data_IF_028132633065
#
_entry.id   IF_028132633065
#
_cell.length_a   1.000
_cell.length_b   1.000
_cell.length_c   1.000
_cell.angle_alpha   90.00
_cell.angle_beta   90.00
_cell.angle_gamma   90.00
#
_symmetry.space_group_name_H-M   'P 1'
#
loop_
_entity.id
_entity.type
_entity.pdbx_description
1 polymer ?
#
# COMPACT_ATOMS: atom_id res chain seq x y z
N UNK A 1 -64.98 -6.69 -28.78
CA UNK A 1 -63.69 -7.40 -29.22
C UNK A 1 -62.63 -7.48 -27.85
N UNK A 2 -62.50 -8.91 -27.55
CA UNK A 2 -61.94 -9.50 -26.65
C UNK A 2 -61.61 -8.81 -25.29
N UNK A 3 -61.86 -9.51 -24.23
CA UNK A 3 -62.05 -10.94 -23.49
C UNK A 3 -60.01 -11.25 -23.21
N UNK A 4 -60.18 -11.87 -22.23
CA UNK A 4 -58.65 -12.99 -21.55
C UNK A 4 -57.87 -11.57 -20.65
N UNK A 5 -57.86 -11.74 -19.43
CA UNK A 5 -57.42 -12.95 -18.37
C UNK A 5 -55.97 -13.46 -19.25
N UNK A 6 -55.15 -13.54 -18.50
CA UNK A 6 -53.39 -14.50 -18.77
C UNK A 6 -52.86 -13.95 -19.30
N UNK A 7 -51.53 -13.74 -18.78
CA UNK A 7 -50.18 -14.02 -18.85
C UNK A 7 -49.40 -14.29 -17.82
N UNK A 8 -49.40 -15.47 -17.21
CA UNK A 8 -48.61 -15.82 -16.52
C UNK A 8 -47.76 -16.85 -17.58
N UNK A 9 -46.31 -16.41 -17.87
CA UNK A 9 -45.43 -17.25 -19.19
C UNK A 9 -44.52 -16.54 -18.29
N UNK A 10 -43.37 -17.63 -17.60
CA UNK A 10 -42.50 -18.39 -18.01
C UNK A 10 -40.74 -18.16 -18.77
N UNK A 11 -40.22 -18.41 -17.45
CA UNK A 11 -38.52 -18.59 -18.59
C UNK A 11 -37.80 -17.12 -18.15
N UNK A 12 -36.53 -16.89 -17.23
CA UNK A 12 -35.66 -17.95 -17.37
C UNK A 12 -34.76 -18.02 -15.61
N UNK A 13 -35.43 -19.29 -15.69
CA UNK A 13 -34.11 -20.26 -15.31
C UNK A 13 -32.67 -19.85 -14.89
N UNK A 14 -32.18 -18.93 -13.94
CA UNK A 14 -30.50 -19.04 -13.33
C UNK A 14 -30.27 -19.97 -12.40
N UNK A 15 -29.93 -20.84 -13.60
CA UNK A 15 -28.98 -22.32 -13.09
C UNK A 15 -28.28 -21.69 -11.73
N UNK A 16 -28.58 -22.85 -10.99
CA UNK A 16 -28.11 -23.53 -10.04
C UNK A 16 -27.01 -23.50 -10.06
N UNK A 17 -25.79 -23.36 -9.89
CA UNK A 17 -24.57 -23.84 -10.13
C UNK A 17 -23.90 -24.15 -9.08
N UNK A 18 -24.82 -26.05 -8.96
CA UNK A 18 -24.01 -26.31 -7.74
C UNK A 18 -22.33 -26.47 -8.09
N UNK A 19 -21.23 -26.39 -7.39
CA UNK A 19 -20.12 -26.38 -7.06
C UNK A 19 -20.15 -27.14 -6.21
N UNK A 20 -19.76 -28.39 -6.01
CA UNK A 20 -19.94 -29.73 -5.11
C UNK A 20 -18.61 -29.08 -4.15
N UNK A 21 -18.37 -29.78 -2.85
CA UNK A 21 -18.01 -29.64 -1.67
C UNK A 21 -16.59 -30.44 -1.81
N UNK A 22 -15.73 -29.38 -1.98
CA UNK A 22 -14.64 -29.92 -0.72
C UNK A 22 -14.10 -29.47 0.09
N UNK A 23 -14.95 -29.93 1.22
CA UNK A 23 -15.00 -29.98 2.60
C UNK A 23 -14.04 -30.23 3.32
N UNK A 24 -12.77 -29.72 3.25
CA UNK A 24 -11.96 -29.98 3.63
C UNK A 24 -12.01 -29.30 5.03
N UNK A 25 -12.28 -29.53 6.43
CA UNK A 25 -12.51 -28.91 7.81
C UNK A 25 -11.33 -27.85 7.83
N UNK A 26 -12.08 -26.36 7.51
CA UNK A 26 -11.28 -25.34 8.05
C UNK A 26 -11.56 -25.00 9.09
N UNK A 27 -11.36 -25.32 10.57
CA UNK A 27 -11.50 -24.93 11.61
C UNK A 27 -10.68 -23.43 11.57
N UNK A 28 -11.89 -22.42 12.06
CA UNK A 28 -11.35 -20.63 11.71
C UNK A 28 -10.13 -20.72 12.48
N UNK A 29 -8.81 -20.05 11.75
CA UNK A 29 -7.49 -19.73 12.73
C UNK A 29 -7.27 -19.33 13.85
N UNK A 30 -7.04 -20.08 15.32
CA UNK A 30 -7.19 -19.34 16.33
C UNK A 30 -6.24 -18.44 16.76
N UNK A 31 -6.51 -17.63 17.58
CA UNK A 31 -6.06 -16.46 17.77
C UNK A 31 -4.16 -16.13 17.53
N UNK A 32 -3.98 -17.03 18.09
CA UNK A 32 -1.82 -17.59 17.96
C UNK A 32 -1.74 -18.22 16.44
N UNK A 33 -2.58 -18.88 15.01
CA UNK A 33 -2.49 -19.08 14.50
C UNK A 33 -2.28 -17.79 13.21
N UNK A 34 -3.59 -16.72 13.52
CA UNK A 34 -3.33 -15.89 12.74
C UNK A 34 -2.81 -14.65 13.12
N UNK A 35 -1.88 -14.28 14.01
CA UNK A 35 -0.62 -13.88 14.94
C UNK A 35 0.39 -14.61 13.42
N UNK A 36 0.44 -15.39 13.75
CA UNK A 36 1.91 -16.38 13.24
C UNK A 36 1.85 -15.86 11.48
N UNK A 37 0.21 -16.14 10.98
CA UNK A 37 -0.15 -15.95 9.30
C UNK A 37 0.29 -14.66 9.41
N UNK A 38 0.09 -13.49 9.98
CA UNK A 38 0.09 -11.61 10.00
C UNK A 38 1.38 -11.70 9.56
N UNK A 39 2.42 -12.20 10.61
CA UNK A 39 3.61 -11.85 10.92
C UNK A 39 4.44 -12.53 9.69
N UNK A 40 3.78 -13.77 8.95
CA UNK A 40 4.57 -14.59 8.08
C UNK A 40 4.33 -13.38 6.96
N UNK A 41 3.01 -12.89 6.56
CA UNK A 41 2.59 -12.27 5.90
C UNK A 41 3.07 -10.66 5.34
N UNK A 42 3.69 -10.34 6.44
CA UNK A 42 4.32 -8.98 6.67
C UNK A 42 5.98 -9.37 6.18
N UNK A 43 6.47 -10.23 6.45
CA UNK A 43 7.95 -10.85 6.41
C UNK A 43 7.71 -11.30 4.97
N UNK A 44 7.20 -11.40 4.17
CA UNK A 44 7.01 -12.36 3.04
C UNK A 44 6.55 -10.66 1.89
N UNK A 45 5.78 -9.67 1.97
CA UNK A 45 5.54 -8.68 1.29
C UNK A 45 6.38 -7.64 1.72
N UNK A 46 7.65 -7.60 2.84
CA UNK A 46 8.91 -6.85 2.83
C UNK A 46 9.76 -7.21 2.04
N UNK A 47 10.03 -8.45 2.55
CA UNK A 47 11.59 -9.23 1.77
C UNK A 47 11.71 -8.89 0.31
N UNK A 48 10.85 -8.51 -0.90
CA UNK A 48 10.93 -7.99 -1.78
C UNK A 48 9.96 -7.00 -2.12
N UNK A 49 10.00 -6.32 -0.93
CA UNK A 49 9.14 -5.09 -1.40
C UNK A 49 8.20 -5.23 -2.77
N UNK A 50 7.74 -6.10 -2.21
CA UNK A 50 6.21 -6.49 -3.50
C UNK A 50 4.95 -5.76 -3.35
N UNK A 51 4.74 -5.21 -2.14
CA UNK A 51 4.03 -4.08 -2.27
C UNK A 51 4.24 -3.04 -3.38
N UNK A 52 5.51 -2.72 -4.26
CA UNK A 52 5.95 -1.80 -5.00
C UNK A 52 4.97 -2.31 -6.94
N UNK A 53 4.76 -3.84 -6.59
CA UNK A 53 4.08 -4.27 -7.97
C UNK A 53 3.00 -3.52 -7.99
N UNK A 54 3.04 -3.27 -8.62
CA UNK A 54 1.09 -2.21 -9.23
C UNK A 54 0.28 -3.29 -9.17
N UNK A 55 0.38 -4.56 -9.76
CA UNK A 55 -0.39 -5.83 -10.11
C UNK A 55 -0.55 -6.78 -8.88
N UNK A 56 0.09 -6.38 -7.88
CA UNK A 56 -0.26 -7.08 -6.66
C UNK A 56 -1.63 -7.17 -6.02
N UNK A 57 -1.96 -7.92 -6.40
CA UNK A 57 -3.30 -8.84 -5.62
C UNK A 57 -3.35 -8.86 -4.55
N UNK A 58 -4.64 -8.85 -4.21
CA UNK A 58 -5.48 -10.04 -2.96
C UNK A 58 -4.93 -11.65 -3.18
N UNK A 59 -5.51 -11.97 -4.21
CA UNK A 59 -5.08 -13.40 -4.45
C UNK A 59 -3.75 -13.99 -4.60
N UNK A 60 -2.45 -12.80 -4.64
CA UNK A 60 -1.26 -12.97 -4.95
C UNK A 60 -1.12 -13.35 -3.29
N UNK A 61 -1.61 -12.19 -2.39
CA UNK A 61 -1.32 -12.05 -0.76
C UNK A 61 -2.27 -13.63 -0.39
N UNK A 62 -2.97 -14.24 -0.96
CA UNK A 62 -3.99 -15.38 -0.27
C UNK A 62 -2.64 -16.23 -0.55
N UNK A 63 -2.00 -16.53 -1.54
CA UNK A 63 -1.33 -17.67 -2.45
C UNK A 63 0.46 -17.50 -1.52
N UNK A 64 0.39 -16.21 -1.34
CA UNK A 64 1.86 -15.83 -0.72
C UNK A 64 1.93 -16.89 0.79
N UNK A 65 0.69 -16.46 1.71
CA UNK A 65 0.78 -17.13 2.64
C UNK A 65 -0.16 -18.84 2.86
N UNK A 66 -0.64 -19.18 1.72
CA UNK A 66 -1.89 -20.18 1.96
C UNK A 66 -2.80 -20.04 2.73
N UNK A 67 -3.85 -19.38 2.64
CA UNK A 67 -4.84 -18.87 3.28
C UNK A 67 -5.98 -18.03 1.84
N UNK A 68 -7.54 -18.48 2.59
CA UNK A 68 -8.52 -17.89 1.56
C UNK A 68 -8.88 -15.91 1.83
N UNK A 69 -9.61 -15.92 0.77
CA UNK A 69 -9.51 -14.55 0.52
C UNK A 69 -10.64 -13.70 2.09
N UNK A 70 -11.29 -14.73 2.82
CA UNK A 70 -11.80 -14.20 4.14
C UNK A 70 -10.84 -14.29 5.03
N UNK A 71 -9.97 -15.36 5.39
CA UNK A 71 -9.23 -15.13 6.25
C UNK A 71 -8.08 -14.10 5.95
N UNK A 72 -7.92 -13.57 4.53
CA UNK A 72 -6.73 -12.65 4.92
C UNK A 72 -7.39 -11.33 5.11
N UNK A 73 -8.77 -11.21 4.90
CA UNK A 73 -9.11 -9.67 5.12
C UNK A 73 -9.37 -10.01 6.51
N UNK A 74 -9.78 -10.93 7.08
CA UNK A 74 -10.05 -10.98 8.80
C UNK A 74 -8.34 -10.60 9.30
N UNK A 75 -7.51 -11.67 9.22
CA UNK A 75 -6.08 -11.22 9.58
C UNK A 75 -5.99 -10.27 9.62
N UNK A 76 -5.76 -9.34 8.44
CA UNK A 76 -5.46 -7.78 7.78
C UNK A 76 -6.03 -7.26 9.02
N UNK A 77 -7.51 -7.07 8.94
CA UNK A 77 -8.20 -6.43 9.60
C UNK A 77 -8.22 -6.54 11.42
N UNK A 78 -7.59 -7.78 11.42
CA UNK A 78 -6.90 -7.76 12.98
C UNK A 78 -6.07 -7.17 13.57
N UNK A 79 -4.96 -7.48 12.98
CA UNK A 79 -3.59 -7.15 13.43
C UNK A 79 -3.17 -5.28 12.43
N UNK A 80 -3.55 -5.42 11.43
CA UNK A 80 -3.27 -3.80 10.81
C UNK A 80 -4.26 -2.79 11.15
N UNK A 81 -5.29 -3.45 11.46
CA UNK A 81 -7.13 -2.25 11.35
C UNK A 81 -7.57 -1.50 10.24
N UNK A 82 -6.81 -2.36 9.05
CA UNK A 82 -7.56 -1.65 7.72
C UNK A 82 -7.84 -2.45 7.16
N UNK A 83 -8.05 -2.57 5.83
CA UNK A 83 -8.44 -3.52 4.82
C UNK A 83 -7.28 -4.06 4.15
N UNK A 84 -6.84 -5.30 3.29
CA UNK A 84 -6.22 -5.52 2.71
C UNK A 84 -5.35 -4.23 1.57
N UNK A 85 -6.34 -3.99 0.42
CA UNK A 85 -6.09 -2.56 -0.15
C UNK A 85 -5.35 -1.83 -0.04
N UNK A 86 -5.50 -1.35 1.49
CA UNK A 86 -5.18 -0.21 2.58
C UNK A 86 -4.27 -0.43 3.01
N UNK A 87 -3.81 -1.78 3.57
CA UNK A 87 -2.66 -2.33 3.91
C UNK A 87 -1.45 -1.96 2.91
N UNK A 88 -1.88 -2.28 1.86
CA UNK A 88 -0.44 -2.37 0.85
C UNK A 88 -0.23 -0.85 0.68
N UNK A 89 -0.88 0.05 0.28
CA UNK A 89 -0.95 1.07 0.38
C UNK A 89 -0.65 2.50 1.08
N UNK A 90 -0.59 1.60 1.99
CA UNK A 90 0.07 2.28 3.52
C UNK A 90 1.41 2.42 3.30
N UNK A 91 2.05 0.88 2.84
CA UNK A 91 3.47 0.40 2.88
C UNK A 91 4.06 1.06 1.80
N UNK A 92 3.11 1.43 0.90
CA UNK A 92 3.65 2.58 -0.52
C UNK A 92 3.58 3.95 -0.26
N UNK A 93 2.45 4.40 0.93
CA UNK A 93 2.90 6.12 1.28
C UNK A 93 4.11 5.91 1.89
N UNK A 94 4.55 4.88 2.59
CA UNK A 94 5.50 5.21 3.80
C UNK A 94 6.83 5.24 3.08
N UNK A 95 6.74 4.11 2.15
CA UNK A 95 8.04 4.17 1.22
C UNK A 95 7.74 5.20 0.20
N UNK A 96 7.07 5.83 -0.38
CA UNK A 96 7.57 7.11 -1.13
C UNK A 96 7.86 8.01 -0.17
N UNK A 97 7.59 8.60 0.83
CA UNK A 97 8.23 9.38 2.00
C UNK A 97 9.54 9.24 2.25
N UNK A 98 10.12 7.66 2.59
CA UNK A 98 11.18 7.51 2.29
C UNK A 98 12.44 7.36 0.97
N UNK A 99 11.85 7.37 0.40
CA UNK A 99 12.21 8.07 -1.34
C UNK A 99 12.71 9.06 -1.83
N UNK A 100 11.73 9.96 -1.24
CA UNK A 100 11.20 11.23 -1.43
C UNK A 100 12.43 12.15 -1.11
N UNK A 101 13.07 11.48 0.91
CA UNK A 101 14.58 11.84 1.41
C UNK A 101 15.31 11.40 0.96
N UNK A 102 15.51 10.33 0.65
CA UNK A 102 16.90 9.73 0.01
C UNK A 102 17.33 10.52 -1.80
N UNK A 103 16.28 10.31 -2.50
CA UNK A 103 16.06 10.99 -3.91
C UNK A 103 15.45 12.38 -3.89
N UNK A 104 15.75 13.45 -3.47
CA UNK A 104 15.49 14.78 -3.17
C UNK A 104 15.43 15.53 -4.81
N UNK A 105 15.99 15.23 -5.82
CA UNK A 105 15.95 14.97 -7.48
C UNK A 105 14.79 14.28 -8.14
N UNK A 106 14.27 13.58 -7.60
CA UNK A 106 13.48 12.94 -8.24
C UNK A 106 11.81 13.40 -8.19
N UNK A 107 11.12 13.90 -9.57
CA UNK A 107 10.05 14.56 -9.10
C UNK A 107 8.90 13.24 -8.28
N UNK A 108 7.44 13.98 -7.65
CA UNK A 108 6.45 13.11 -7.74
C UNK A 108 5.64 11.77 -8.11
N UNK A 109 5.35 12.12 -9.72
CA UNK A 109 5.37 11.26 -9.90
C UNK A 109 5.99 10.00 -10.38
N UNK A 110 7.09 10.29 -10.94
CA UNK A 110 8.10 9.00 -10.46
C UNK A 110 8.15 8.21 -9.20
N UNK A 111 8.45 9.25 -8.48
CA UNK A 111 7.98 8.40 -6.99
C UNK A 111 6.99 7.54 -6.81
N UNK A 112 6.02 8.62 -7.12
CA UNK A 112 4.42 7.29 -7.63
C UNK A 112 4.35 6.08 -8.30
N UNK A 113 4.46 6.48 -9.38
CA UNK A 113 5.08 4.96 -10.47
C UNK A 113 5.64 4.32 -9.59
N UNK A 114 7.16 4.74 -9.23
CA UNK A 114 8.23 3.61 -8.61
C UNK A 114 7.68 3.29 -7.24
N UNK A 115 6.31 3.89 -6.45
CA UNK A 115 5.98 3.15 -5.41
C UNK A 115 4.36 2.10 -5.83
N UNK A 116 4.56 1.56 -7.04
CA UNK A 116 2.84 0.76 -7.94
C UNK A 116 2.51 1.67 -7.30
N UNK A 117 1.95 3.06 -7.39
CA UNK A 117 0.45 3.53 -7.88
C UNK A 117 0.65 3.98 -9.59
N UNK A 118 -0.31 3.33 -9.81
CA UNK A 118 -1.31 3.62 -11.27
C UNK A 118 -1.95 4.75 -11.22
N UNK A 119 -2.45 5.82 -10.49
CA UNK A 119 -3.08 6.59 -10.63
C UNK A 119 -2.84 7.62 -9.65
N UNK A 120 -1.89 8.64 -10.17
CA UNK A 120 -1.54 9.94 -9.42
C UNK A 120 -2.57 10.57 -8.33
N UNK A 121 -3.99 10.73 -8.93
CA UNK A 121 -4.30 11.09 -7.27
C UNK A 121 -5.35 10.14 -6.62
N UNK A 122 -5.14 9.17 -6.68
CA UNK A 122 -4.98 7.98 -5.44
C UNK A 122 -4.12 8.30 -4.94
N UNK A 123 -2.86 8.53 -4.98
CA UNK A 123 -1.44 8.76 -3.94
C UNK A 123 -1.44 9.85 -3.64
N UNK A 124 -1.67 11.33 -3.87
CA UNK A 124 -1.83 12.43 -3.66
C UNK A 124 -2.89 12.09 -2.67
N UNK A 125 -3.96 11.73 -2.47
CA UNK A 125 -5.32 11.55 -1.44
C UNK A 125 -4.96 10.82 -0.31
N UNK A 126 -4.25 9.56 -0.50
CA UNK A 126 -3.56 8.58 0.54
C UNK A 126 -2.64 8.97 1.13
N UNK A 127 -1.72 9.59 0.32
CA UNK A 127 -0.41 10.68 0.90
C UNK A 127 -1.08 12.05 1.89
N UNK A 128 -1.40 12.67 1.64
CA UNK A 128 -1.99 14.13 2.86
C UNK A 128 -3.15 12.94 3.89
N UNK A 129 -3.66 12.15 3.20
CA UNK A 129 -4.20 11.34 4.83
C UNK A 129 -3.40 11.27 5.47
N UNK A 130 -2.35 10.69 4.96
CA UNK A 130 -0.90 10.01 6.25
C UNK A 130 -0.11 11.07 6.58
N UNK A 131 0.15 12.06 6.04
CA UNK A 131 1.67 12.89 6.11
C UNK A 131 1.05 14.67 6.64
N UNK A 132 -0.51 14.84 6.39
CA UNK A 132 -1.25 15.91 6.20
C UNK A 132 -0.82 16.91 5.22
N UNK A 133 -0.08 16.43 4.68
CA UNK A 133 0.62 17.30 3.28
C UNK A 133 0.52 17.12 2.40
N UNK A 134 0.57 17.47 1.42
CA UNK A 134 0.85 17.19 -0.38
C UNK A 134 2.07 16.45 -0.15
N UNK A 135 1.85 15.94 -1.58
CA UNK A 135 3.78 15.12 -2.12
C UNK A 135 4.65 16.40 -1.91
N UNK A 136 4.03 17.17 -3.05
CA UNK A 136 4.95 18.53 -3.27
C UNK A 136 5.27 18.91 -2.12
N UNK A 137 4.67 19.45 -1.12
CA UNK A 137 4.99 19.80 -0.31
C UNK A 137 6.26 19.95 0.50
N UNK A 138 5.65 18.17 0.82
CA UNK A 138 7.02 17.67 1.76
C UNK A 138 8.10 17.58 1.08
N UNK A 139 8.35 17.20 -0.77
CA UNK A 139 9.37 17.18 -1.67
C UNK A 139 10.01 18.75 -1.14
N UNK A 140 9.30 19.45 -1.09
CA UNK A 140 9.61 21.15 -0.89
C UNK A 140 10.30 20.96 0.18
N UNK A 141 9.96 20.41 1.73
CA UNK A 141 9.94 20.58 3.07
C UNK A 141 11.85 19.48 3.18
N UNK A 142 11.33 18.12 2.35
CA UNK A 142 12.66 17.54 2.31
C UNK A 142 14.02 18.07 1.58
N UNK A 143 13.60 18.44 0.49
CA UNK A 143 15.04 19.68 -0.62
C UNK A 143 15.40 20.84 0.53
N UNK A 144 14.40 21.64 1.20
CA UNK A 144 14.96 22.60 2.21
C UNK A 144 16.09 22.31 3.45
N UNK A 145 15.52 21.23 4.03
CA UNK A 145 16.31 20.34 4.94
C UNK A 145 17.39 19.85 4.55
N UNK A 146 17.35 19.23 3.18
CA UNK A 146 18.84 18.77 2.68
C UNK A 146 20.02 20.33 2.03
N UNK A 147 18.94 21.19 1.88
CA UNK A 147 20.28 22.41 1.70
C UNK A 147 20.64 22.89 2.44
N UNK A 148 19.65 22.67 4.23
CA UNK A 148 20.49 23.44 5.05
C UNK A 148 21.32 22.97 5.43
N UNK A 149 21.34 21.00 5.39
CA UNK A 149 22.59 20.74 6.16
C UNK A 149 23.83 20.68 4.93
N UNK A 150 23.56 21.23 3.88
CA UNK A 150 24.98 21.60 3.00
C UNK A 150 25.09 22.90 3.21
N UNK A 151 24.43 24.06 3.97
CA UNK A 151 24.67 25.09 4.30
C UNK A 151 25.33 25.04 5.72
N UNK A 152 24.98 24.37 6.34
CA UNK A 152 26.01 24.53 8.04
C UNK A 152 27.18 23.36 7.60
N UNK A 153 27.48 22.61 6.65
CA UNK A 153 29.01 22.21 5.85
C UNK A 153 29.40 23.48 5.96
N UNK A 154 29.57 24.21 4.69
CA UNK A 154 30.11 25.56 3.87
C UNK A 154 30.22 26.06 5.21
N UNK A 155 29.23 26.59 6.10
CA UNK A 155 29.62 27.39 7.33
C UNK A 155 30.83 27.22 8.05
N UNK A 156 31.08 25.73 8.40
CA UNK A 156 32.16 25.45 9.32
C UNK A 156 33.27 25.23 8.41
N UNK A 157 33.20 25.01 7.00
CA UNK A 157 34.71 25.43 6.07
C UNK A 157 34.90 26.43 6.43
N UNK A 158 34.36 27.50 5.67
CA UNK A 158 34.68 28.92 5.70
C UNK A 158 35.14 29.52 7.07
N UNK A 159 34.69 28.77 8.10
CA UNK A 159 35.55 28.96 9.59
C UNK A 159 36.86 28.43 9.26
N UNK A 160 36.84 27.42 9.36
CA UNK A 160 38.00 26.59 9.65
C UNK A 160 39.28 27.38 8.40
N UNK A 161 38.69 27.96 7.21
CA UNK A 161 39.64 28.52 6.29
C UNK A 161 40.14 30.06 7.26
N UNK A 162 39.42 30.73 7.36
CA UNK A 162 39.87 31.69 8.38
C UNK A 162 40.39 31.58 9.43
N UNK A 163 41.27 30.86 10.16
CA UNK A 163 41.79 30.73 10.90
C UNK A 163 43.45 30.35 10.27
N UNK A 164 43.51 29.99 8.94
CA UNK A 164 44.92 30.06 7.90
C UNK A 164 45.36 31.09 7.64
N UNK A 165 44.89 31.88 7.79
CA UNK A 165 45.02 33.34 6.96
C UNK A 165 45.70 34.61 8.43
N UNK A 166 45.45 33.94 8.82
CA UNK A 166 46.09 34.98 10.50
C UNK A 166 47.15 34.68 10.71
N UNK A 167 47.84 33.55 10.69
CA UNK A 167 49.60 33.12 10.63
C UNK A 167 50.43 33.94 10.02
#
# INVERSE_FOLDING_TARGET
>A
MYNNDSEISMSEERKRVETEDVAGSKEKPSGKRKQALFLQLEKKVNEKNLFLCSHLSREDLCRLIGVDKNDIAAIVKEFDGRNVRMYINNKRIIYAARLMQRQPNFNVQSIAEECGFNHLGTFYRLFRRKYDMTPIDFEKLVRKNAADDILDEQGDLKQQYRIVENK
#
